data_IF_335920343822
#
_entry.id   IF_335920343822
#
_cell.length_a   1.000
_cell.length_b   1.000
_cell.length_c   1.000
_cell.angle_alpha   90.00
_cell.angle_beta   90.00
_cell.angle_gamma   90.00
#
_symmetry.space_group_name_H-M   'P 1'
#
loop_
_entity.id
_entity.type
_entity.pdbx_description
1 polymer ?
#
# COMPACT_ATOMS: atom_id res chain seq x y z
N UNK A 1 -11.69 1.57 -27.71
CA UNK A 1 -10.80 2.43 -27.73
C UNK A 1 -10.52 2.72 -25.92
N UNK A 2 -9.58 1.81 -25.26
CA UNK A 2 -9.22 1.78 -24.13
C UNK A 2 -8.49 2.55 -23.87
N UNK A 3 -8.75 3.96 -23.15
CA UNK A 3 -7.56 4.78 -22.78
C UNK A 3 -7.10 4.30 -21.32
N UNK A 4 -5.44 4.12 -21.27
CA UNK A 4 -4.99 3.38 -19.89
C UNK A 4 -5.17 4.91 -19.15
N UNK A 5 -5.74 4.67 -17.80
CA UNK A 5 -5.80 5.36 -16.68
C UNK A 5 -4.49 6.26 -16.45
N UNK A 6 -4.43 7.95 -16.38
CA UNK A 6 -3.74 8.45 -16.11
C UNK A 6 -2.70 7.96 -13.88
N UNK A 7 -3.92 7.80 -13.43
CA UNK A 7 -3.58 7.56 -12.33
C UNK A 7 -4.45 6.24 -11.88
N UNK A 8 -3.74 5.43 -10.96
CA UNK A 8 -4.77 4.33 -10.39
C UNK A 8 -4.66 4.35 -8.64
N UNK A 9 -5.37 5.01 -8.26
CA UNK A 9 -5.73 4.84 -6.73
C UNK A 9 -6.25 3.21 -6.07
N UNK A 10 -5.84 3.00 -5.47
CA UNK A 10 -6.11 1.55 -4.72
C UNK A 10 -6.73 2.16 -3.36
N UNK A 11 -7.76 2.69 -2.89
CA UNK A 11 -8.16 3.13 -1.24
C UNK A 11 -8.01 1.84 -0.29
N UNK A 12 -8.28 2.12 0.63
CA UNK A 12 -8.35 1.01 2.39
C UNK A 12 -9.92 -0.17 2.08
N UNK A 13 -9.14 -0.68 2.26
CA UNK A 13 -10.17 -1.23 2.57
C UNK A 13 -10.34 -2.82 3.12
N UNK A 14 -10.49 -3.83 3.20
CA UNK A 14 -10.16 -5.53 3.82
C UNK A 14 -9.93 -6.32 2.78
N UNK A 15 -8.92 -6.40 2.04
CA UNK A 15 -8.93 -7.41 1.12
C UNK A 15 -8.77 -9.30 2.14
N UNK A 16 -8.71 -9.18 3.24
CA UNK A 16 -8.45 -10.33 4.27
C UNK A 16 -10.01 -11.16 4.25
N UNK A 17 -11.39 -10.38 3.98
CA UNK A 17 -12.11 -11.09 3.93
C UNK A 17 -12.92 -11.51 2.74
N UNK A 18 -11.96 -11.35 1.73
CA UNK A 18 -11.94 -11.81 0.10
C UNK A 18 -10.87 -12.80 -0.33
N UNK A 19 -10.09 -13.09 0.47
CA UNK A 19 -9.31 -13.86 -0.19
C UNK A 19 -9.30 -14.51 -1.07
N UNK A 20 -9.89 -15.49 -1.26
CA UNK A 20 -10.62 -16.70 -2.38
C UNK A 20 -11.02 -15.79 -3.23
N UNK A 21 -11.65 -14.91 -3.52
CA UNK A 21 -12.40 -14.35 -4.50
C UNK A 21 -11.49 -13.31 -5.31
N UNK A 22 -10.54 -12.64 -4.61
CA UNK A 22 -9.06 -11.84 -5.03
C UNK A 22 -8.21 -12.74 -5.71
N UNK A 23 -7.82 -13.56 -5.17
CA UNK A 23 -6.91 -14.67 -5.91
C UNK A 23 -7.26 -15.24 -7.17
N UNK A 24 -8.58 -15.60 -6.97
CA UNK A 24 -9.38 -15.91 -8.34
C UNK A 24 -9.57 -14.94 -9.25
N UNK A 25 -9.21 -13.70 -9.02
CA UNK A 25 -9.32 -12.77 -9.87
C UNK A 25 -8.26 -12.31 -10.69
N UNK A 26 -7.65 -13.27 -11.44
CA UNK A 26 -6.31 -13.28 -12.24
C UNK A 26 -6.24 -11.87 -13.37
N UNK A 27 -6.98 -11.92 -13.94
CA UNK A 27 -7.25 -11.09 -14.76
C UNK A 27 -7.06 -9.42 -14.30
N UNK A 28 -7.62 -9.74 -13.32
CA UNK A 28 -7.89 -8.10 -12.62
C UNK A 28 -6.19 -7.71 -11.82
N UNK A 29 -5.73 -9.01 -11.10
CA UNK A 29 -4.30 -8.78 -10.74
C UNK A 29 -3.22 -8.64 -11.71
N UNK A 30 -3.53 -9.43 -13.02
CA UNK A 30 -2.73 -9.14 -14.34
C UNK A 30 -2.42 -8.05 -14.86
N UNK A 31 -3.71 -7.53 -15.11
CA UNK A 31 -4.01 -5.99 -15.34
C UNK A 31 -3.45 -4.74 -14.31
N UNK A 32 -3.80 -4.82 -13.31
CA UNK A 32 -3.06 -4.24 -12.40
C UNK A 32 -1.18 -4.29 -12.67
N UNK A 33 -0.91 -5.37 -12.33
CA UNK A 33 0.68 -5.89 -12.58
C UNK A 33 1.36 -5.44 -13.58
N UNK A 34 0.97 -5.45 -14.96
CA UNK A 34 0.78 -5.13 -15.65
C UNK A 34 1.00 -3.31 -16.72
N UNK A 35 -0.24 -2.67 -15.86
CA UNK A 35 0.01 -1.24 -15.57
C UNK A 35 0.85 -0.67 -14.64
N UNK A 36 1.35 -1.06 -13.74
CA UNK A 36 2.46 -0.75 -12.71
C UNK A 36 4.05 -1.02 -13.29
N UNK A 37 4.08 -2.45 -14.23
CA UNK A 37 5.27 -2.95 -14.78
C UNK A 37 5.76 -1.42 -16.24
N UNK A 38 4.50 -1.18 -16.13
CA UNK A 38 4.41 0.21 -17.66
C UNK A 38 4.46 1.21 -17.57
N UNK A 39 5.24 1.68 -16.14
CA UNK A 39 5.58 3.15 -15.66
C UNK A 39 4.26 3.53 -15.12
N UNK A 40 3.06 2.81 -14.63
CA UNK A 40 1.84 3.41 -14.56
C UNK A 40 1.80 3.96 -13.11
N UNK A 41 1.28 5.13 -12.62
CA UNK A 41 1.40 5.57 -11.54
C UNK A 41 0.08 4.98 -10.69
N UNK A 42 0.77 4.93 -9.69
CA UNK A 42 -0.53 4.06 -8.41
C UNK A 42 0.17 4.52 -7.26
N UNK A 43 -1.17 4.76 -6.34
CA UNK A 43 -1.15 4.96 -4.55
C UNK A 43 -2.24 3.69 -4.58
N UNK A 44 -1.20 3.30 -3.80
CA UNK A 44 -2.52 1.83 -2.57
C UNK A 44 -1.97 2.24 -1.03
N UNK A 45 -2.99 2.36 -0.66
CA UNK A 45 -3.08 2.73 0.78
C UNK A 45 -4.37 1.41 1.87
N UNK A 46 -3.06 0.78 2.53
CA UNK A 46 -3.56 -0.10 3.31
C UNK A 46 -3.94 -1.40 3.12
N UNK A 47 -5.47 -1.60 2.69
CA UNK A 47 -6.27 -2.68 2.37
C UNK A 47 -5.58 -2.80 0.23
N UNK A 48 -5.38 -1.69 0.01
CA UNK A 48 -4.73 -1.58 -1.82
C UNK A 48 -3.61 -1.71 -1.68
N UNK A 49 -3.10 -1.55 -0.59
CA UNK A 49 -1.47 -1.81 -0.31
C UNK A 49 -0.76 -3.43 -0.04
N UNK A 50 -2.08 -4.11 0.42
CA UNK A 50 -1.96 -5.41 0.77
C UNK A 50 -2.37 -6.10 -0.64
N UNK A 51 -3.18 -5.95 -1.40
CA UNK A 51 -3.36 -6.11 -2.62
C UNK A 51 -1.99 -6.42 -3.86
N UNK A 52 -1.37 -5.29 -3.85
CA UNK A 52 -0.23 -5.28 -4.58
C UNK A 52 0.66 -5.99 -3.83
N UNK A 53 1.04 -6.50 -2.81
CA UNK A 53 1.67 -7.18 -2.37
C UNK A 53 1.60 -8.49 -2.97
N UNK A 54 2.80 -9.48 -3.14
CA UNK A 54 2.60 -11.04 -3.21
C UNK A 54 1.46 -12.08 -3.26
N UNK A 55 1.24 -12.03 -1.53
CA UNK A 55 0.46 -12.51 -1.62
C UNK A 55 0.02 -12.14 -0.16
N UNK A 56 -1.34 -12.22 0.53
CA UNK A 56 -1.67 -11.68 1.71
C UNK A 56 -2.01 -13.92 2.16
N UNK A 57 -1.04 -13.52 3.47
CA UNK A 57 -1.47 -14.99 3.99
C UNK A 57 -2.91 -14.75 5.36
N UNK A 58 -3.28 -15.79 5.53
CA UNK A 58 -4.30 -15.44 6.19
C UNK A 58 -3.99 -15.71 7.85
N UNK A 59 -4.61 -15.94 8.80
CA UNK A 59 -4.36 -16.02 10.66
C UNK A 59 -3.61 -17.36 10.68
N UNK A 60 -3.78 -17.88 10.01
CA UNK A 60 -3.37 -19.76 9.80
C UNK A 60 -1.89 -19.45 9.11
N UNK A 61 -1.92 -18.91 8.48
CA UNK A 61 -0.41 -18.53 7.55
C UNK A 61 -0.74 -19.28 5.76
N UNK A 62 -1.63 -19.76 5.75
CA UNK A 62 -2.18 -19.60 4.09
C UNK A 62 -2.05 -18.24 3.31
N UNK A 63 -0.93 -18.74 2.16
CA UNK A 63 -0.87 -17.66 1.47
C UNK A 63 -1.81 -17.63 0.33
N UNK A 64 -2.56 -16.38 -0.02
CA UNK A 64 -3.38 -16.43 -0.79
C UNK A 64 -2.43 -15.59 -2.09
N UNK A 65 -2.01 -15.55 -3.76
CA UNK A 65 -1.67 -14.77 -4.80
C UNK A 65 -2.70 -13.73 -4.62
N UNK A 66 -1.73 -12.31 -4.71
CA UNK A 66 -2.35 -10.89 -5.00
C UNK A 66 -1.60 -10.40 -6.20
N UNK A 67 -1.58 -9.47 -6.51
CA UNK A 67 -1.24 -8.39 -7.91
C UNK A 67 0.81 -8.79 -8.07
N UNK A 68 1.97 -8.76 -6.88
CA UNK A 68 2.62 -8.80 -6.98
C UNK A 68 3.46 -8.03 -7.67
N UNK A 69 3.04 -6.96 -7.24
CA UNK A 69 3.75 -5.76 -7.52
C UNK A 69 4.92 -5.13 -6.47
N UNK A 70 4.75 -5.16 -5.59
CA UNK A 70 5.94 -5.07 -4.34
C UNK A 70 6.18 -7.03 -4.19
N UNK A 71 7.59 -6.68 -3.37
CA UNK A 71 8.05 -8.11 -2.92
C UNK A 71 7.78 -8.09 -1.99
N UNK A 72 6.82 -7.53 -1.58
CA UNK A 72 6.32 -7.97 0.34
C UNK A 72 5.49 -8.66 0.00
N UNK A 73 4.87 -9.20 1.30
CA UNK A 73 3.61 -10.21 1.71
C UNK A 73 3.28 -9.25 2.89
N UNK A 74 1.19 -9.36 2.76
CA UNK A 74 0.91 -8.88 4.25
C UNK A 74 0.67 -10.16 4.92
N UNK A 75 0.42 -9.75 6.10
CA UNK A 75 0.19 -11.45 6.88
C UNK A 75 -1.06 -10.89 7.80
N UNK A 76 -1.32 -11.59 8.39
CA UNK A 76 -2.88 -11.74 9.56
C UNK A 76 -2.48 -11.94 10.34
N UNK A 77 -1.05 -13.09 10.58
CA UNK A 77 -0.97 -14.30 11.74
C UNK A 77 -0.40 -13.08 12.96
N UNK A 78 -0.78 -13.19 13.44
CA UNK A 78 -0.31 -12.79 14.84
C UNK A 78 -1.25 -11.20 14.75
N UNK A 79 -2.35 -11.03 13.87
CA UNK A 79 -2.65 -9.95 13.62
C UNK A 79 -2.93 -9.17 15.50
N UNK A 80 -3.16 -7.57 15.23
CA UNK A 80 -3.25 -7.22 16.27
C UNK A 80 -3.63 -5.52 15.64
N UNK A 81 -4.14 -4.99 16.03
CA UNK A 81 -5.17 -3.35 15.98
C UNK A 81 -3.63 -2.49 16.36
N UNK A 82 -3.36 -1.65 14.94
CA UNK A 82 -2.74 -0.44 15.05
C UNK A 82 -3.53 0.49 14.20
N UNK A 83 -3.65 1.82 15.15
CA UNK A 83 -4.14 3.04 14.55
C UNK A 83 -3.25 4.07 15.02
N UNK A 84 -3.28 5.26 14.27
CA UNK A 84 -2.92 6.31 14.89
C UNK A 84 -2.88 7.53 13.75
N UNK A 85 -2.87 8.79 14.25
CA UNK A 85 -2.40 9.82 12.86
C UNK A 85 -1.09 9.88 12.32
N UNK A 86 -0.91 10.38 11.07
CA UNK A 86 0.25 10.30 10.70
C UNK A 86 0.58 11.44 10.04
N UNK A 87 2.16 11.77 9.71
CA UNK A 87 3.01 12.62 9.23
C UNK A 87 3.73 12.01 8.47
N UNK A 88 3.62 12.32 7.16
CA UNK A 88 4.19 11.25 5.70
C UNK A 88 5.13 12.91 5.56
N UNK A 89 6.37 12.81 5.59
CA UNK A 89 7.32 13.87 4.74
C UNK A 89 7.59 13.05 3.39
N UNK A 90 8.20 13.48 2.57
CA UNK A 90 7.90 12.89 1.20
C UNK A 90 8.63 14.45 0.17
N UNK A 91 9.50 14.16 -0.99
CA UNK A 91 10.00 15.42 -1.43
C UNK A 91 10.08 16.62 -0.67
N UNK A 92 9.88 17.15 0.38
CA UNK A 92 9.94 18.52 0.62
C UNK A 92 8.58 18.64 1.49
N UNK A 93 7.73 18.12 1.18
CA UNK A 93 6.06 17.79 1.93
C UNK A 93 5.84 17.27 2.30
N UNK A 94 5.03 17.51 3.24
CA UNK A 94 4.52 16.82 4.58
C UNK A 94 2.83 16.72 3.83
N UNK A 95 2.42 15.40 4.50
CA UNK A 95 1.21 15.10 4.03
C UNK A 95 0.29 14.40 5.37
N UNK A 96 -0.90 14.67 5.59
CA UNK A 96 -1.23 13.85 6.93
C UNK A 96 -2.32 13.04 6.62
N UNK A 97 -2.93 11.99 7.44
CA UNK A 97 -3.22 10.78 7.18
C UNK A 97 -3.46 9.95 9.00
N UNK A 98 -3.93 9.17 8.69
CA UNK A 98 -4.14 8.07 9.38
C UNK A 98 -3.77 6.60 9.59
N UNK A 99 -3.66 5.91 10.12
CA UNK A 99 -3.55 4.23 10.08
C UNK A 99 -4.90 3.41 10.69
N UNK A 100 -5.26 2.51 10.21
CA UNK A 100 -6.00 1.30 10.72
C UNK A 100 -6.15 0.46 10.33
N UNK A 101 -5.70 -0.61 10.83
CA UNK A 101 -5.29 -2.14 9.97
C UNK A 101 -4.78 -3.26 11.60
N UNK A 102 -5.05 -4.39 10.82
CA UNK A 102 -4.98 -5.74 11.81
C UNK A 102 -3.85 -6.59 11.32
N UNK A 103 -3.45 -5.90 9.90
CA UNK A 103 -2.31 -6.71 9.43
C UNK A 103 -1.02 -6.05 9.30
N UNK A 104 0.22 -6.55 9.12
CA UNK A 104 1.36 -6.35 8.95
C UNK A 104 2.06 -6.66 7.88
N UNK A 105 3.07 -6.03 7.13
CA UNK A 105 4.09 -6.28 5.96
C UNK A 105 5.11 -7.00 6.39
N UNK A 106 5.48 -7.76 5.77
CA UNK A 106 7.14 -8.91 5.44
C UNK A 106 7.77 -8.59 4.44
N UNK A 107 8.53 -8.63 4.51
CA UNK A 107 9.49 -7.89 5.58
C UNK A 107 9.18 -6.49 5.64
N UNK A 108 9.43 -6.25 7.08
CA UNK A 108 9.39 -4.56 7.51
C UNK A 108 10.69 -4.09 7.66
N UNK A 109 11.40 -4.08 6.59
CA UNK A 109 13.14 -3.46 6.38
C UNK A 109 12.99 -2.36 5.84
N UNK A 110 13.63 -1.59 6.00
CA UNK A 110 14.03 -0.36 5.17
C UNK A 110 14.78 -0.89 4.19
N UNK A 111 14.72 -0.20 2.64
CA UNK A 111 15.76 -0.65 2.11
C UNK A 111 15.78 0.30 0.88
N UNK A 112 15.75 0.07 -0.56
CA UNK A 112 16.17 1.00 -1.45
C UNK A 112 14.55 1.28 -1.85
N UNK A 113 13.73 0.30 -1.50
CA UNK A 113 12.28 0.62 -2.26
C UNK A 113 11.20 1.67 -0.99
N UNK A 114 12.17 1.97 0.33
CA UNK A 114 11.16 2.39 1.26
C UNK A 114 11.96 4.11 0.91
N UNK A 115 10.38 4.97 0.89
CA UNK A 115 10.43 6.41 0.78
C UNK A 115 10.02 7.19 1.65
N UNK A 116 10.48 7.87 2.09
CA UNK A 116 10.02 9.20 3.29
C UNK A 116 9.98 9.01 4.33
N UNK A 117 9.88 9.89 5.28
CA UNK A 117 9.73 9.36 6.65
C UNK A 117 8.51 9.61 7.18
N UNK A 118 7.52 8.70 8.30
CA UNK A 118 6.43 8.57 8.59
C UNK A 118 6.71 8.80 10.07
N UNK A 119 5.64 9.38 10.57
CA UNK A 119 5.74 10.24 11.86
C UNK A 119 4.54 10.18 12.65
N UNK A 120 4.46 9.85 13.96
CA UNK A 120 3.10 10.13 15.01
C UNK A 120 2.86 11.14 15.02
N UNK A 121 1.68 11.19 15.51
CA UNK A 121 1.15 12.49 16.04
C UNK A 121 2.34 13.43 17.06
N UNK A 122 2.98 12.68 17.52
CA UNK A 122 4.28 12.92 18.38
C UNK A 122 5.74 13.30 18.14
N UNK A 123 5.29 13.33 16.90
CA UNK A 123 6.74 13.50 15.76
C UNK A 123 7.47 12.33 16.09
N UNK A 124 7.54 11.17 16.41
CA UNK A 124 7.39 10.02 16.68
C UNK A 124 7.95 9.40 15.87
N UNK A 125 9.10 8.32 15.01
CA UNK A 125 9.30 7.69 13.99
C UNK A 125 7.89 6.49 14.00
N UNK A 126 7.23 6.31 13.46
CA UNK A 126 6.24 5.66 13.12
C UNK A 126 7.25 4.04 12.81
N UNK A 127 6.43 2.91 13.01
CA UNK A 127 6.74 1.86 12.74
C UNK A 127 6.77 1.31 11.37
N UNK A 128 5.51 1.81 10.82
CA UNK A 128 5.15 1.41 9.41
C UNK A 128 5.86 2.31 8.41
N UNK A 129 6.43 1.49 7.43
CA UNK A 129 6.69 2.44 6.39
C UNK A 129 5.96 2.34 4.78
N UNK A 130 6.56 3.50 3.96
CA UNK A 130 6.26 3.66 3.11
C UNK A 130 7.15 3.44 1.83
N UNK A 131 6.23 2.51 0.84
CA UNK A 131 7.46 1.53 0.13
C UNK A 131 6.95 2.76 -1.64
N UNK A 132 8.29 2.59 -2.26
CA UNK A 132 8.15 3.25 -3.80
C UNK A 132 8.74 2.08 -4.48
N UNK A 133 8.08 1.18 -5.71
CA UNK A 133 8.34 0.76 -7.32
C UNK A 133 8.06 1.49 -8.16
N UNK A 134 9.02 1.72 -9.02
CA UNK A 134 8.78 2.49 -9.78
C UNK A 134 8.02 4.08 -9.42
N UNK A 135 6.49 4.09 -10.37
CA UNK A 135 5.44 5.37 -10.21
C UNK A 135 4.53 4.18 -9.02
N UNK A 136 4.53 3.12 -8.58
CA UNK A 136 4.12 2.70 -7.20
C UNK A 136 4.31 3.05 -6.23
N UNK A 137 3.61 3.97 -5.28
CA UNK A 137 3.64 4.32 -3.43
C UNK A 137 2.56 3.93 -3.24
N UNK A 138 3.22 2.90 -1.66
CA UNK A 138 2.16 2.09 -1.28
C UNK A 138 2.71 2.19 0.64
N UNK A 139 1.52 2.42 1.06
CA UNK A 139 2.15 2.27 2.52
C UNK A 139 0.23 1.76 3.15
N UNK A 140 0.38 2.15 4.58
CA UNK A 140 -0.52 1.36 5.58
C UNK A 140 -1.11 3.32 5.37
N UNK A 141 -0.88 3.88 5.19
CA UNK A 141 -1.65 5.55 5.44
C UNK A 141 -2.43 5.95 4.67
N UNK A 142 -3.62 6.18 5.36
CA UNK A 142 -4.69 6.63 4.15
C UNK A 142 -4.36 8.31 4.55
N UNK A 143 -4.06 8.69 3.24
CA UNK A 143 -3.83 10.78 3.22
C UNK A 143 -5.12 11.41 2.70
N UNK A 144 -5.35 12.07 3.77
CA UNK A 144 -6.12 13.28 3.32
C UNK A 144 -5.85 13.91 2.19
N UNK A 145 -6.46 13.92 1.26
CA UNK A 145 -6.84 14.65 -0.34
C UNK A 145 -7.46 16.00 0.29
N UNK A 146 -8.37 16.40 0.95
CA UNK A 146 -9.31 17.61 1.12
C UNK A 146 -8.40 18.79 0.81
N UNK A 147 -7.63 18.88 1.42
CA UNK A 147 -6.06 19.82 1.00
C UNK A 147 -4.93 19.47 0.69
N UNK A 148 -4.37 18.37 -0.21
CA UNK A 148 -3.34 18.08 -0.56
C UNK A 148 -3.72 17.38 -2.02
N UNK A 149 -2.88 17.52 -2.90
CA UNK A 149 -2.58 17.22 -4.30
C UNK A 149 -1.78 15.95 -4.21
N UNK A 150 -2.66 14.42 -5.03
CA UNK A 150 -2.27 13.82 -4.95
C UNK A 150 -1.05 12.95 -5.93
N UNK A 151 -0.91 14.51 -6.79
CA UNK A 151 -0.24 14.16 -8.15
C UNK A 151 1.11 14.51 -7.52
N UNK A 152 1.44 15.04 -6.17
CA UNK A 152 2.76 16.05 -6.03
C UNK A 152 3.40 14.57 -5.12
N UNK A 153 2.73 13.94 -4.72
CA UNK A 153 3.56 12.34 -4.37
C UNK A 153 4.30 11.77 -4.95
N UNK A 154 4.07 11.77 -6.78
CA UNK A 154 5.07 11.42 -7.80
C UNK A 154 6.10 12.41 -8.39
N UNK A 155 6.06 13.74 -7.67
CA UNK A 155 7.00 14.75 -8.51
C UNK A 155 8.74 14.90 -7.82
#
# INVERSE_FOLDING_TARGET
HDALPIFLYLPGGYPEFYLSELAAAERSRSSIAAYAAAGGRVLAECGGMMYLCRAIRDEEGKAYPMCGVLDQEATMEGMRLRLGYRKLRLGGREYRGHEFHYSSIVPQEVSEETVGEQLTARDEVAPTLLYRRGNVLAGYTHLYFAEQDPFALFS
#
